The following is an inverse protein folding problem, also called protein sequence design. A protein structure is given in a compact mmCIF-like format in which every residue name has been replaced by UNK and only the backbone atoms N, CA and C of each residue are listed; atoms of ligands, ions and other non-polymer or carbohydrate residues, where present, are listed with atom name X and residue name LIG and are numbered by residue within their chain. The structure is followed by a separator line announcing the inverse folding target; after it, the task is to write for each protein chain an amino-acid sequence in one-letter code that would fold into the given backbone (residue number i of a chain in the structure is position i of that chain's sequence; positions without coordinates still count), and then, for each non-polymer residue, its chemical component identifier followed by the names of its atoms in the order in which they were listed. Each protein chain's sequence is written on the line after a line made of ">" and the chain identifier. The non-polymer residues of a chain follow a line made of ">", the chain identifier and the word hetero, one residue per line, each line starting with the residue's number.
data_IF_908604271064
#
_entry.id   IF_908604271064
#
_cell.length_a   1.000
_cell.length_b   1.000
_cell.length_c   1.000
_cell.angle_alpha   90.00
_cell.angle_beta   90.00
_cell.angle_gamma   90.00
#
_symmetry.space_group_name_H-M   'P 1'
#
loop_
_entity.id
_entity.type
_entity.pdbx_description
1 polymer ?
#
# COMPACT_ATOMS: atom_id res chain seq x y z
N UNK A 1 -3.45 16.87 5.47
CA UNK A 1 -2.96 15.54 4.99
C UNK A 1 -3.98 15.33 4.22
N UNK A 2 -2.82 14.90 3.03
CA UNK A 2 -3.47 13.23 2.07
C UNK A 2 -3.05 12.32 2.30
N UNK A 3 -3.06 10.88 2.26
CA UNK A 3 -3.19 9.82 2.37
C UNK A 3 -3.44 9.25 1.08
N UNK A 4 -2.38 8.10 0.65
CA UNK A 4 -2.50 6.90 -0.10
C UNK A 4 -2.24 5.64 0.31
N UNK A 5 -3.80 4.70 0.63
CA UNK A 5 -3.61 3.85 1.27
C UNK A 5 -3.49 2.85 -0.24
N UNK A 6 -2.34 1.97 -0.50
CA UNK A 6 -2.42 0.91 -1.33
C UNK A 6 -2.46 0.00 -1.26
N UNK A 7 -3.42 -1.22 -1.77
CA UNK A 7 -3.55 -2.22 -1.14
C UNK A 7 -2.98 -3.33 -2.82
N UNK A 8 -1.78 -3.82 -2.54
CA UNK A 8 -0.86 -5.04 -3.28
C UNK A 8 -1.82 -6.24 -3.11
N UNK A 9 -2.72 -6.68 -3.08
CA UNK A 9 -3.49 -7.59 -3.47
C UNK A 9 -4.87 -7.03 -4.19
N UNK A 10 -5.80 -7.91 -4.89
CA UNK A 10 -7.15 -7.58 -4.95
C UNK A 10 -7.85 -6.84 -3.86
N UNK A 11 -8.29 -5.79 -4.10
CA UNK A 11 -9.17 -4.87 -3.21
C UNK A 11 -10.93 -5.74 -3.48
N UNK A 12 -11.50 -6.64 -2.04
CA UNK A 12 -12.54 -7.07 -2.33
C UNK A 12 -12.94 -7.73 -1.05
N UNK A 13 -13.39 -8.62 -0.88
CA UNK A 13 -13.84 -9.54 0.46
C UNK A 13 -12.57 -10.60 0.63
N UNK A 14 -11.72 -9.72 1.49
CA UNK A 14 -10.51 -10.61 1.60
C UNK A 14 -10.13 -9.23 3.45
N UNK A 15 -9.34 -10.27 4.08
CA UNK A 15 -8.86 -9.29 5.52
C UNK A 15 -7.93 -8.22 5.25
N UNK A 16 -6.89 -8.14 4.49
CA UNK A 16 -6.41 -7.35 3.77
C UNK A 16 -6.99 -5.86 3.66
N UNK A 17 -8.03 -5.94 2.52
CA UNK A 17 -9.07 -5.50 2.05
C UNK A 17 -9.96 -4.64 3.17
N UNK A 18 -10.56 -5.34 4.07
CA UNK A 18 -11.27 -5.13 5.45
C UNK A 18 -10.51 -4.42 6.14
N UNK A 19 -9.13 -4.38 6.46
CA UNK A 19 -8.48 -3.12 7.20
C UNK A 19 -7.94 -2.13 6.52
N UNK A 20 -8.13 -2.34 4.98
CA UNK A 20 -7.68 -0.60 4.29
C UNK A 20 -9.01 0.11 4.41
N UNK A 21 -10.44 -0.54 4.01
CA UNK A 21 -11.29 0.21 4.16
C UNK A 21 -11.81 0.77 5.47
N UNK A 22 -11.63 -0.28 6.21
CA UNK A 22 -12.20 0.21 8.16
C UNK A 22 -10.86 1.45 8.34
N UNK A 23 -9.79 1.24 8.07
CA UNK A 23 -9.03 2.55 7.99
C UNK A 23 -9.06 3.44 7.33
N UNK A 24 -9.40 3.32 6.31
CA UNK A 24 -9.99 5.00 5.22
C UNK A 24 -11.21 5.43 5.71
N UNK A 25 -12.24 4.62 6.44
CA UNK A 25 -13.10 5.38 6.96
C UNK A 25 -12.77 6.04 8.40
N UNK A 26 -12.12 5.14 9.30
CA UNK A 26 -11.86 5.91 10.18
C UNK A 26 -10.98 7.59 10.21
N UNK A 27 -9.64 7.62 8.91
CA UNK A 27 -9.13 8.87 8.72
C UNK A 27 -10.30 9.58 8.61
N UNK A 28 -11.09 9.23 7.33
CA UNK A 28 -12.08 9.90 6.91
C UNK A 28 -12.78 11.04 7.90
N UNK A 29 -13.33 10.01 8.76
CA UNK A 29 -14.20 10.93 9.97
C UNK A 29 -13.52 11.60 10.74
N UNK A 30 -11.93 11.34 10.83
CA UNK A 30 -11.25 12.57 11.06
C UNK A 30 -10.37 13.28 10.18
N UNK A 31 -11.30 14.00 9.54
CA UNK A 31 -11.11 15.17 8.01
C UNK A 31 -9.69 14.82 7.77
N UNK A 32 -9.12 13.70 7.15
CA UNK A 32 -7.92 13.42 6.52
C UNK A 32 -8.39 12.87 5.13
N UNK A 33 -7.89 13.36 3.79
CA UNK A 33 -8.07 13.10 2.82
C UNK A 33 -7.74 11.86 2.45
N UNK A 34 -8.58 11.22 2.34
CA UNK A 34 -7.96 9.96 2.06
C UNK A 34 -8.32 9.34 0.36
N UNK A 35 -7.43 8.38 -0.26
CA UNK A 35 -7.23 8.13 -1.22
C UNK A 35 -7.09 6.23 -1.10
N UNK A 36 -7.82 5.44 -2.23
CA UNK A 36 -7.65 4.24 -1.72
C UNK A 36 -6.32 3.11 -3.10
N UNK A 37 -5.73 3.23 -3.21
CA UNK A 37 -5.46 2.80 -4.54
C UNK A 37 -5.00 0.68 -4.98
N UNK A 38 -6.04 0.96 -5.75
CA UNK A 38 -6.69 -0.47 -6.21
C UNK A 38 -5.89 -1.10 -7.26
N UNK A 39 -5.47 -2.45 -6.85
CA UNK A 39 -4.52 -2.83 -8.54
C UNK A 39 -5.36 -4.01 -9.30
N UNK A 40 -6.95 -3.48 -8.95
CA UNK A 40 -7.53 -4.71 -9.93
C UNK A 40 -9.12 -3.31 -10.15
N UNK A 41 -9.93 -3.80 -10.69
CA UNK A 41 -11.20 -3.06 -11.03
C UNK A 41 -12.15 -3.36 -9.61
N UNK A 42 -12.93 -2.63 -9.36
CA UNK A 42 -13.30 -2.69 -7.58
C UNK A 42 -14.87 -2.90 -8.66
N UNK A 43 -16.01 -3.32 -7.75
CA UNK A 43 -17.35 -3.63 -8.07
C UNK A 43 -18.39 -2.44 -7.60
N UNK A 44 -19.15 -2.12 -8.28
CA UNK A 44 -19.49 -1.10 -7.91
C UNK A 44 -20.27 -1.09 -6.70
N UNK A 45 -20.65 -1.66 -5.92
CA UNK A 45 -21.04 -1.64 -4.46
C UNK A 45 -20.29 -0.81 -3.42
N UNK A 46 -19.01 -1.62 -4.17
CA UNK A 46 -17.76 -0.98 -3.08
C UNK A 46 -17.25 0.41 -3.44
N UNK A 47 -16.86 0.53 -4.33
CA UNK A 47 -17.14 1.73 -5.26
C UNK A 47 -18.32 2.76 -4.79
N UNK A 48 -19.76 2.83 -4.50
CA UNK A 48 -20.28 3.49 -3.66
C UNK A 48 -20.78 3.63 -2.21
N UNK A 49 -20.04 2.23 -1.61
CA UNK A 49 -19.44 2.45 -0.43
C UNK A 49 -18.26 3.66 0.32
N UNK A 50 -17.26 3.33 -0.63
CA UNK A 50 -16.27 4.44 -1.01
C UNK A 50 -16.68 5.92 -0.63
N UNK A 51 -17.36 6.16 -1.77
CA UNK A 51 -17.68 7.28 -2.46
C UNK A 51 -18.69 7.87 -1.24
N UNK A 52 -19.47 7.12 -0.22
CA UNK A 52 -20.60 7.71 0.92
C UNK A 52 -19.96 7.70 1.81
N UNK A 53 -17.94 8.10 1.88
CA UNK A 53 -17.24 7.55 3.10
C UNK A 53 -16.33 8.76 2.87
N UNK A 54 -16.84 9.74 1.58
CA UNK A 54 -15.93 10.34 1.31
C UNK A 54 -14.29 9.97 0.69
N UNK A 55 -14.38 8.83 0.43
CA UNK A 55 -12.98 8.18 0.21
C UNK A 55 -12.37 8.02 -1.40
N UNK A 56 -11.54 8.72 -1.50
CA UNK A 56 -11.04 8.69 -2.98
C UNK A 56 -10.92 7.15 -3.11
N UNK A 57 -11.28 6.60 -5.04
CA UNK A 57 -10.76 5.35 -5.59
C UNK A 57 -9.61 5.87 -6.25
N UNK A 58 -8.74 5.26 -6.53
CA UNK A 58 -7.37 5.05 -7.86
C UNK A 58 -7.52 3.41 -8.58
N UNK A 59 -7.98 3.16 -9.20
CA UNK A 59 -7.70 1.99 -9.63
C UNK A 59 -6.58 1.95 -10.85
N UNK A 60 -5.37 1.27 -10.60
CA UNK A 60 -3.78 0.78 -11.12
C UNK A 60 -4.35 -1.10 -12.11
N UNK A 61 -3.94 -0.76 -13.07
CA UNK A 61 -3.57 -2.23 -13.52
C UNK A 61 -2.16 -2.56 -14.18
N UNK A 62 -2.15 -3.85 -13.95
CA UNK A 62 -0.53 -4.10 -14.65
C UNK A 62 0.01 -4.35 -13.69
N UNK A 63 0.09 -4.49 -11.92
CA UNK A 63 1.02 -4.72 -11.29
C UNK A 63 1.76 -5.70 -11.54
N UNK A 64 1.56 -7.09 -11.43
CA UNK A 64 1.74 -8.12 -11.66
C UNK A 64 2.19 -8.13 -13.34
N UNK A 65 1.43 -8.07 -14.20
CA UNK A 65 1.68 -8.04 -15.56
C UNK A 65 2.62 -7.60 -16.38
N UNK A 66 3.16 -5.84 -15.96
CA UNK A 66 3.66 -4.75 -16.08
C UNK A 66 3.76 -3.89 -15.43
N UNK A 67 4.85 -4.34 -14.21
CA UNK A 67 5.46 -3.62 -13.08
C UNK A 67 6.10 -2.28 -13.21
N UNK A 68 6.92 -2.13 -14.57
CA UNK A 68 7.78 -1.18 -14.75
C UNK A 68 6.64 -0.31 -15.14
N UNK A 69 5.47 -0.27 -16.15
CA UNK A 69 4.47 0.59 -16.34
C UNK A 69 3.38 0.76 -15.35
N UNK A 70 3.02 0.17 -14.27
CA UNK A 70 2.63 0.45 -13.21
C UNK A 70 3.75 1.26 -12.23
N UNK A 71 4.94 1.51 -12.30
CA UNK A 71 5.54 1.89 -11.51
C UNK A 71 5.68 2.98 -11.95
N UNK A 72 5.36 3.74 -13.14
CA UNK A 72 5.83 4.68 -14.04
C UNK A 72 4.47 5.80 -13.41
N UNK A 73 3.45 4.59 -13.67
CA UNK A 73 1.69 5.32 -13.93
C UNK A 73 1.90 5.72 -11.86
N UNK A 74 1.85 5.19 -11.08
CA UNK A 74 2.03 5.24 -9.80
C UNK A 74 2.79 6.61 -9.51
N UNK A 75 4.19 6.64 -9.70
CA UNK A 75 5.15 7.89 -9.70
C UNK A 75 4.42 9.03 -10.23
N UNK A 76 4.06 9.08 -11.54
CA UNK A 76 3.37 10.20 -12.03
C UNK A 76 1.88 10.72 -11.23
N UNK A 77 0.95 9.42 -11.15
CA UNK A 77 0.40 10.08 -10.01
C UNK A 77 0.00 10.43 -8.62
N UNK A 78 1.25 9.81 -8.00
CA UNK A 78 2.03 10.57 -6.67
C UNK A 78 2.72 12.09 -6.61
N UNK A 79 3.23 11.94 -7.97
CA UNK A 79 3.56 13.70 -8.09
C UNK A 79 2.85 14.68 -8.55
N UNK A 80 1.29 13.92 -9.40
CA UNK A 80 0.49 15.20 -9.25
C UNK A 80 -0.58 14.99 -8.46
N UNK A 81 -1.01 14.49 -7.74
CA UNK A 81 -1.24 14.48 -6.43
C UNK A 81 -1.06 15.37 -5.18
N UNK A 82 0.22 15.13 -5.14
CA UNK A 82 0.69 15.71 -3.72
C UNK A 82 0.58 14.52 -2.33
N UNK A 83 0.72 13.19 -2.22
CA UNK A 83 0.09 12.89 -0.74
C UNK A 83 1.66 13.16 0.33
N UNK A 84 1.00 12.99 1.30
CA UNK A 84 1.94 13.43 2.71
C UNK A 84 2.38 11.94 2.78
N UNK A 85 1.83 10.93 2.80
CA UNK A 85 1.30 9.74 3.29
C UNK A 85 1.83 8.93 2.23
N UNK A 86 2.25 7.34 2.35
CA UNK A 86 1.72 6.82 1.15
C UNK A 86 2.01 4.99 2.01
N UNK A 87 0.98 4.71 2.34
CA UNK A 87 0.70 3.53 3.04
C UNK A 87 0.44 2.33 2.04
N UNK A 88 1.59 1.31 2.26
CA UNK A 88 1.44 0.12 1.31
C UNK A 88 1.00 -1.26 2.69
N UNK A 89 -0.16 -2.08 1.13
CA UNK A 89 -0.65 -2.89 2.78
C UNK A 89 -0.05 -4.54 1.72
N UNK A 90 0.62 -5.27 2.15
CA UNK A 90 1.26 -6.36 1.66
C UNK A 90 1.89 -7.51 2.13
N UNK A 91 2.23 -8.25 1.79
CA UNK A 91 2.85 -9.53 2.23
C UNK A 91 4.52 -9.72 2.10
N UNK A 92 5.00 -8.85 1.26
CA UNK A 92 6.30 -9.30 1.01
C UNK A 92 7.01 -7.39 0.54
N UNK A 93 8.54 -8.47 0.63
CA UNK A 93 9.08 -7.19 -0.07
C UNK A 93 8.68 -6.82 -1.36
N UNK A 94 7.94 -7.51 -1.88
CA UNK A 94 7.30 -6.45 -3.28
C UNK A 94 6.98 -5.31 -3.49
N UNK A 95 6.38 -5.17 -1.88
CA UNK A 95 5.79 -3.74 -1.65
C UNK A 95 7.31 -2.30 -2.37
N UNK A 96 8.14 -3.16 -2.51
CA UNK A 96 9.13 -2.24 -3.14
C UNK A 96 8.66 -1.33 -4.18
N UNK A 97 8.21 -2.06 -4.90
CA UNK A 97 7.43 -1.40 -6.01
C UNK A 97 7.20 0.25 -6.07
N UNK A 98 6.17 -0.22 -4.72
CA UNK A 98 5.39 1.27 -4.31
C UNK A 98 5.84 1.83 -3.56
N UNK A 99 6.67 1.76 -3.09
CA UNK A 99 7.68 2.44 -1.64
C UNK A 99 8.75 3.02 -2.86
N UNK A 100 9.46 2.64 -3.15
CA UNK A 100 10.21 3.44 -4.36
C UNK A 100 9.56 4.22 -5.53
N UNK A 101 8.28 4.18 -6.10
CA UNK A 101 7.80 5.18 -6.59
C UNK A 101 6.91 6.72 -5.55
N UNK A 102 6.96 6.09 -4.51
CA UNK A 102 6.90 7.22 -3.45
C UNK A 102 8.19 7.90 -3.23
N UNK A 103 8.99 7.34 -2.85
CA UNK A 103 10.32 7.81 -2.66
C UNK A 103 10.60 8.43 -3.43
N UNK A 104 10.32 8.18 -4.90
CA UNK A 104 10.61 8.52 -6.17
C UNK A 104 9.85 9.86 -6.73
N UNK A 105 8.49 9.96 -6.37
CA UNK A 105 7.69 11.14 -6.37
C UNK A 105 7.88 12.39 -5.01
N UNK A 106 8.79 11.70 -4.16
CA UNK A 106 9.28 12.78 -3.08
C UNK A 106 8.51 12.51 -1.62
N UNK A 107 7.31 11.52 -1.59
CA UNK A 107 6.58 10.99 -0.31
C UNK A 107 7.22 10.93 0.35
N UNK A 108 7.21 12.17 1.68
CA UNK A 108 7.83 11.99 2.65
C UNK A 108 7.99 10.53 3.50
N UNK A 109 6.72 10.27 3.95
CA UNK A 109 6.06 8.92 4.73
C UNK A 109 5.54 7.96 4.02
N UNK A 110 6.92 6.76 3.76
CA UNK A 110 6.25 5.59 3.20
C UNK A 110 6.17 4.52 3.88
N UNK A 111 5.37 4.33 3.96
CA UNK A 111 4.59 3.10 5.24
C UNK A 111 4.63 1.41 4.89
N UNK A 112 5.51 0.43 4.93
CA UNK A 112 5.13 -0.92 4.84
C UNK A 112 4.21 -1.36 5.73
N UNK A 113 3.01 -2.38 5.66
CA UNK A 113 2.40 -2.89 6.46
C UNK A 113 2.02 -4.42 5.97
N UNK A 114 2.89 -5.27 7.02
CA UNK A 114 3.06 -6.48 6.53
C UNK A 114 1.74 -7.32 7.33
N UNK A 115 0.97 -7.86 6.94
CA UNK A 115 -0.21 -8.65 7.04
C UNK A 115 -0.39 -9.98 6.97
N UNK A 116 0.94 -10.92 6.63
CA UNK A 116 1.15 -12.14 6.64
C UNK A 116 2.63 -12.54 6.90
N UNK A 117 2.50 -14.02 7.21
CA UNK A 117 4.29 -14.34 7.56
C UNK A 117 4.49 -15.14 6.33
N UNK A 118 4.18 -14.90 5.09
CA UNK A 118 4.20 -15.91 4.50
C UNK A 118 4.26 -15.15 2.89
N UNK A 119 4.75 -15.62 1.81
CA UNK A 119 5.29 -15.26 0.46
C UNK A 119 5.07 -16.53 -0.51
N UNK A 120 4.08 -16.04 -1.81
CA UNK A 120 4.14 -17.33 -2.71
C UNK A 120 5.65 -17.08 -3.51
N UNK A 121 6.54 -15.95 -3.92
CA UNK A 121 7.57 -15.51 -4.19
C UNK A 121 8.83 -15.12 -3.62
N UNK A 122 9.05 -16.28 -2.95
CA UNK A 122 10.42 -16.29 -1.99
C UNK A 122 11.93 -15.70 -3.12
N UNK A 123 12.07 -16.00 -3.92
CA UNK A 123 13.29 -15.40 -4.29
C UNK A 123 12.85 -14.01 -4.79
N UNK A 124 11.93 -13.49 -5.71
CA UNK A 124 11.48 -12.20 -5.70
C UNK A 124 11.64 -11.29 -4.22
N UNK A 125 10.97 -11.73 -3.38
CA UNK A 125 11.29 -11.54 -1.95
C UNK A 125 12.38 -11.43 -1.50
N UNK A 126 13.40 -11.80 -1.51
CA UNK A 126 14.80 -12.02 -1.30
C UNK A 126 15.75 -11.11 -2.32
N UNK A 127 14.96 -10.75 -3.89
CA UNK A 127 15.81 -9.94 -5.10
C UNK A 127 15.51 -8.65 -4.82
N UNK A 128 14.26 -8.31 -4.02
CA UNK A 128 13.53 -6.93 -3.60
C UNK A 128 13.61 -6.48 -2.37
N UNK A 129 14.55 -6.98 -1.73
CA UNK A 129 14.62 -6.54 -0.02
C UNK A 129 15.45 -5.66 -0.33
N UNK A 130 16.65 -5.12 -0.65
CA UNK A 130 17.51 -4.12 -0.69
C UNK A 130 16.42 -3.12 -1.26
N UNK A 131 16.03 -2.91 -2.13
CA UNK A 131 15.29 -1.75 -2.69
C UNK A 131 13.95 -1.57 -1.87
N UNK A 132 13.52 -2.19 -1.36
CA UNK A 132 12.35 -2.41 -0.32
C UNK A 132 13.34 -1.60 1.21
N UNK A 133 14.13 -1.78 1.93
CA UNK A 133 15.01 -1.63 3.01
C UNK A 133 15.47 -0.15 2.30
N UNK A 134 15.82 0.54 1.29
CA UNK A 134 16.41 1.71 0.71
C UNK A 134 14.93 2.65 0.63
N UNK A 135 13.48 2.20 0.59
CA UNK A 135 12.63 2.51 -0.04
C UNK A 135 11.58 3.07 1.39
N UNK A 136 11.55 2.28 2.11
CA UNK A 136 10.50 2.59 3.46
C UNK A 136 11.17 3.26 4.41
N UNK A 137 10.56 3.88 5.30
CA UNK A 137 10.79 4.67 6.33
C UNK A 137 10.13 4.55 7.76
N UNK A 138 8.49 3.98 7.70
CA UNK A 138 7.40 3.81 8.37
C UNK A 138 7.34 2.23 7.78
N UNK A 139 6.93 1.62 9.66
CA UNK A 139 6.87 -0.20 9.15
C UNK A 139 6.26 -0.47 10.23
N UNK A 140 4.94 -1.08 10.02
CA UNK A 140 3.78 -1.47 10.63
C UNK A 140 3.62 -2.77 10.53
N UNK A 141 2.77 -3.85 11.25
CA UNK A 141 2.75 -5.13 11.15
C UNK A 141 1.22 -5.12 11.97
N UNK A 142 0.16 -6.10 11.45
CA UNK A 142 -1.01 -6.47 12.40
C UNK A 142 -0.55 -7.53 13.69
N UNK A 143 0.66 -8.15 13.44
CA UNK A 143 1.23 -9.03 14.93
C UNK A 143 2.59 -8.84 14.73
N UNK A 144 2.84 -9.46 15.59
CA UNK A 144 4.55 -9.60 16.26
C UNK A 144 4.97 -10.73 15.21
N UNK A 145 4.50 -11.26 14.98
CA UNK A 145 5.31 -12.75 13.79
C UNK A 145 5.16 -12.22 12.38
N UNK A 146 3.84 -11.31 12.14
CA UNK A 146 4.14 -10.67 10.66
C UNK A 146 4.74 -9.22 10.55
N UNK A 147 5.44 -8.75 11.65
CA UNK A 147 6.21 -7.86 11.80
C UNK A 147 7.49 -8.49 11.47
N UNK A 148 8.43 -9.39 12.69
CA UNK A 148 9.58 -10.05 12.46
C UNK A 148 9.61 -10.84 11.54
N UNK A 149 9.12 -11.40 10.45
CA UNK A 149 8.95 -12.29 9.36
C UNK A 149 9.41 -10.91 7.86
N UNK A 150 8.55 -9.91 7.95
CA UNK A 150 9.00 -8.99 7.04
C UNK A 150 10.02 -8.04 7.58
N UNK A 151 10.01 -7.61 8.82
CA UNK A 151 11.28 -6.66 8.90
C UNK A 151 12.15 -7.16 9.79
N UNK A 152 12.03 -8.65 10.04
CA UNK A 152 13.20 -9.28 10.84
C UNK A 152 13.91 -8.57 12.17
N UNK A 153 15.26 -7.86 12.21
CA UNK A 153 15.55 -7.20 12.94
C UNK A 153 15.70 -5.84 13.23
N UNK A 154 14.40 -5.22 11.94
CA UNK A 154 14.18 -3.92 12.24
C UNK A 154 13.48 -3.47 13.08
N UNK A 155 13.05 -2.58 13.52
CA UNK A 155 11.67 -2.07 14.88
C UNK A 155 10.95 -1.47 14.21
N UNK A 156 9.47 -1.87 14.38
CA UNK A 156 7.94 -1.71 13.56
C UNK A 156 6.93 -1.80 15.02
N UNK A 157 6.18 -1.20 15.05
CA UNK A 157 4.80 -0.91 14.98
C UNK A 157 3.68 -1.80 14.70
N UNK A 158 3.46 -2.17 15.75
CA UNK A 158 1.99 -3.33 15.71
C UNK A 158 0.84 -2.78 15.96
#
# INVERSE_FOLDING_TARGET
>A
MKILLINTVSLGANGISTFIINSAIGLAKNNINVTIAAINRVNRPLKDKLLANKINLKEFQGRNSSPIKYFYALKNYLIRNRFDVVHVNGNSTTMAIELLAAKSAGVKLRIAHSHNTTTEHPFINKLLRPIFEYSVNGRLACNDAAGRWLFKRKKFDV
#
